data_IF_650846478820
#
_entry.id   IF_650846478820
#
_cell.length_a   1.000
_cell.length_b   1.000
_cell.length_c   1.000
_cell.angle_alpha   90.00
_cell.angle_beta   90.00
_cell.angle_gamma   90.00
#
_symmetry.space_group_name_H-M   'P 1'
#
loop_
_entity.id
_entity.type
_entity.pdbx_description
1 polymer ?
#
# COMPACT_ATOMS: atom_id res chain seq x y z
N UNK A 1 52.66 -29.99 -10.94
CA UNK A 1 52.15 -28.63 -11.52
C UNK A 1 50.67 -29.31 -12.54
N UNK A 2 50.36 -30.42 -13.09
CA UNK A 2 49.29 -30.36 -13.72
C UNK A 2 47.94 -30.83 -13.03
N UNK A 3 48.57 -31.59 -11.35
CA UNK A 3 47.31 -31.68 -10.29
C UNK A 3 46.76 -30.04 -9.76
N UNK A 4 47.54 -29.02 -9.38
CA UNK A 4 47.94 -27.76 -9.30
C UNK A 4 46.80 -27.02 -10.10
N UNK A 5 47.22 -27.13 -11.31
CA UNK A 5 46.29 -26.30 -12.30
C UNK A 5 44.69 -27.30 -12.11
N UNK A 6 44.69 -28.33 -12.00
CA UNK A 6 43.49 -29.10 -12.07
C UNK A 6 42.53 -28.42 -10.97
N UNK A 7 43.06 -28.00 -9.55
CA UNK A 7 42.86 -27.48 -8.50
C UNK A 7 42.07 -25.97 -8.80
N UNK A 8 42.93 -25.21 -9.41
CA UNK A 8 42.97 -23.91 -9.78
C UNK A 8 41.79 -23.27 -10.33
N UNK A 9 41.60 -24.47 -11.56
CA UNK A 9 40.78 -24.45 -12.65
C UNK A 9 39.28 -24.95 -12.06
N UNK A 10 39.03 -25.67 -11.05
CA UNK A 10 37.79 -25.43 -10.15
C UNK A 10 37.28 -24.32 -9.39
N UNK A 11 38.24 -23.76 -8.63
CA UNK A 11 38.28 -22.94 -7.75
C UNK A 11 38.08 -21.68 -8.42
N UNK A 12 37.73 -21.78 -9.92
CA UNK A 12 37.42 -20.35 -10.82
C UNK A 12 36.23 -20.10 -12.05
N UNK A 13 35.21 -21.44 -11.13
CA UNK A 13 34.45 -21.89 -11.84
C UNK A 13 32.89 -22.07 -10.84
N UNK A 14 33.21 -20.87 -9.90
CA UNK A 14 32.28 -20.71 -8.88
C UNK A 14 32.11 -19.22 -9.15
N UNK A 15 31.93 -18.34 -9.98
CA UNK A 15 30.97 -17.32 -10.12
C UNK A 15 29.60 -17.60 -9.68
N UNK A 16 29.40 -17.56 -9.00
CA UNK A 16 28.10 -17.26 -8.47
C UNK A 16 27.79 -16.09 -9.00
N UNK A 17 26.50 -16.27 -10.42
CA UNK A 17 25.93 -14.93 -10.62
C UNK A 17 24.77 -14.68 -9.31
N UNK A 18 25.55 -13.51 -8.87
CA UNK A 18 24.61 -13.19 -8.07
C UNK A 18 23.81 -12.48 -9.00
N UNK A 19 22.33 -13.11 -8.97
CA UNK A 19 21.32 -12.27 -10.10
C UNK A 19 20.93 -11.25 -9.68
N UNK A 20 21.27 -9.83 -10.44
CA UNK A 20 20.60 -8.67 -10.29
C UNK A 20 19.65 -8.79 -10.04
N UNK A 21 19.10 -8.94 -8.78
CA UNK A 21 17.42 -9.07 -8.44
C UNK A 21 17.13 -7.89 -8.61
N UNK A 22 15.70 -7.99 -9.98
CA UNK A 22 15.66 -7.00 -10.51
C UNK A 22 14.38 -6.45 -10.00
N UNK A 23 14.44 -4.92 -9.47
CA UNK A 23 13.47 -4.08 -8.38
C UNK A 23 12.07 -4.09 -9.20
N UNK A 24 11.75 -4.80 -10.32
CA UNK A 24 10.77 -3.64 -11.17
C UNK A 24 9.61 -4.62 -10.71
N UNK A 25 8.60 -4.42 -10.47
CA UNK A 25 6.98 -4.57 -10.25
C UNK A 25 5.70 -4.72 -11.25
N UNK A 26 5.06 -5.85 -11.17
CA UNK A 26 3.93 -5.93 -11.64
C UNK A 26 2.97 -4.50 -10.60
N UNK A 27 2.99 -4.03 -11.18
CA UNK A 27 2.04 -2.63 -10.45
C UNK A 27 0.24 -3.13 -11.13
N UNK A 28 -0.53 -2.97 -9.82
CA UNK A 28 -1.92 -3.30 -10.00
C UNK A 28 -2.66 -2.55 -9.47
N UNK A 29 -2.86 -1.27 -9.85
CA UNK A 29 -4.07 -0.51 -9.23
C UNK A 29 -5.28 -0.18 -10.01
N UNK A 30 -6.15 -0.71 -8.66
CA UNK A 30 -7.79 0.08 -8.81
C UNK A 30 -7.80 1.25 -9.07
N UNK A 31 -7.45 1.93 -10.70
CA UNK A 31 -7.90 3.89 -10.51
C UNK A 31 -9.22 4.11 -11.28
N UNK A 32 -9.65 4.87 -11.45
CA UNK A 32 -10.18 5.44 -12.33
C UNK A 32 -9.26 6.19 -13.83
N UNK A 33 -10.43 6.58 -14.63
CA UNK A 33 -9.64 6.99 -15.95
C UNK A 33 -9.04 8.27 -15.73
N UNK A 34 -9.11 8.93 -14.57
CA UNK A 34 -8.56 10.56 -14.82
C UNK A 34 -7.11 10.73 -14.30
N UNK A 35 -6.63 9.98 -13.58
CA UNK A 35 -5.32 9.29 -13.21
C UNK A 35 -4.66 7.96 -12.63
N UNK A 36 -4.70 7.16 -13.74
CA UNK A 36 -4.10 5.89 -12.44
C UNK A 36 -3.29 6.07 -11.17
N UNK A 37 -2.22 7.09 -11.55
CA UNK A 37 -1.24 6.79 -10.43
C UNK A 37 -1.37 7.53 -9.47
N UNK A 38 -2.91 8.01 -9.35
CA UNK A 38 -3.22 8.67 -7.97
C UNK A 38 -3.88 7.44 -7.42
N UNK A 39 -3.30 6.60 -7.09
CA UNK A 39 -4.20 5.46 -6.35
C UNK A 39 -3.66 5.41 -4.99
N UNK A 40 -4.94 5.35 -3.94
CA UNK A 40 -4.80 5.47 -3.04
C UNK A 40 -5.33 3.92 -2.18
N UNK A 41 -5.13 4.18 -0.89
CA UNK A 41 -5.97 2.83 -0.29
C UNK A 41 -7.46 2.65 0.04
N UNK A 42 -8.27 3.62 -0.28
CA UNK A 42 -9.46 3.51 -0.36
C UNK A 42 -9.97 3.27 -1.88
N UNK A 43 -8.86 3.11 -2.60
CA UNK A 43 -9.45 2.55 -4.19
C UNK A 43 -9.44 0.88 -4.37
N UNK A 44 -8.82 0.58 -2.83
CA UNK A 44 -8.85 -0.88 -2.97
C UNK A 44 -10.44 -1.33 -2.31
N UNK A 45 -11.14 -0.50 -1.71
CA UNK A 45 -12.84 -0.34 -1.02
C UNK A 45 -13.83 -0.64 -2.30
N UNK A 46 -14.62 -1.02 -1.91
CA UNK A 46 -15.37 -1.03 -3.11
C UNK A 46 -17.02 -1.27 -2.47
N UNK A 47 -18.40 -0.63 -3.14
CA UNK A 47 -19.20 -0.48 -2.80
C UNK A 47 -19.76 -1.77 -4.04
N UNK A 48 -21.30 -2.49 -3.48
CA UNK A 48 -21.87 -3.37 -4.10
C UNK A 48 -22.70 -2.66 -4.79
N UNK A 49 -21.63 -3.53 -6.17
CA UNK A 49 -22.31 -3.46 -7.41
C UNK A 49 -21.53 -2.29 -8.22
N UNK A 50 -20.52 -1.36 -7.71
CA UNK A 50 -19.56 -0.53 -7.95
C UNK A 50 -18.80 -1.27 -9.51
N UNK A 51 -18.51 -0.43 -10.71
CA UNK A 51 -17.04 -0.93 -11.03
C UNK A 51 -15.88 -0.91 -10.64
N UNK A 52 -15.13 -1.41 -10.89
CA UNK A 52 -13.61 -1.30 -10.45
C UNK A 52 -12.96 -1.62 -11.94
N UNK A 53 -12.15 -0.36 -12.29
CA UNK A 53 -11.47 -0.43 -13.06
C UNK A 53 -9.93 -0.59 -12.71
N UNK A 54 -9.00 -1.71 -13.51
CA UNK A 54 -7.87 -1.66 -12.82
C UNK A 54 -6.67 -1.84 -13.99
N UNK A 55 -5.98 -0.80 -13.35
CA UNK A 55 -4.61 -0.58 -14.66
C UNK A 55 -3.58 -1.69 -13.95
N UNK A 56 -2.62 -1.93 -14.87
CA UNK A 56 -1.45 -3.17 -14.68
C UNK A 56 -0.38 -2.61 -16.06
N UNK A 57 0.69 -2.20 -14.93
CA UNK A 57 1.76 -1.13 -15.13
C UNK A 57 2.76 -2.42 -14.69
N UNK A 58 4.16 -1.46 -15.06
CA UNK A 58 5.50 -2.40 -14.62
C UNK A 58 6.93 -1.76 -14.85
N UNK A 59 7.52 -1.29 -13.82
CA UNK A 59 8.52 -0.61 -13.53
C UNK A 59 8.31 -0.87 -12.06
N UNK A 60 10.00 0.60 -11.53
CA UNK A 60 10.07 0.80 -10.24
C UNK A 60 8.93 1.58 -8.94
N UNK A 61 8.18 0.76 -8.46
CA UNK A 61 7.15 1.73 -7.28
C UNK A 61 7.76 2.54 -6.61
N UNK A 62 8.80 2.46 -5.94
CA UNK A 62 9.59 3.22 -5.23
C UNK A 62 9.93 4.53 -5.84
N UNK A 63 10.42 4.63 -7.05
CA UNK A 63 11.10 5.52 -7.83
C UNK A 63 10.31 6.25 -9.24
N UNK A 64 9.15 5.59 -9.08
CA UNK A 64 8.29 5.63 -10.14
C UNK A 64 8.61 5.61 -11.71
N UNK A 65 9.80 4.51 -12.08
CA UNK A 65 10.50 4.31 -13.28
C UNK A 65 9.31 3.51 -13.60
N UNK A 66 8.51 3.48 -14.74
CA UNK A 66 7.96 2.89 -15.52
C UNK A 66 8.94 1.99 -17.06
N UNK A 67 8.24 0.99 -17.61
CA UNK A 67 8.52 0.37 -18.94
C UNK A 67 7.38 -0.18 -19.30
N UNK A 68 7.60 -0.49 -20.89
CA UNK A 68 6.23 -1.17 -21.48
C UNK A 68 6.12 -2.72 -20.64
N UNK A 69 4.78 -3.16 -20.76
CA UNK A 69 4.19 -4.25 -20.08
C UNK A 69 4.24 -4.64 -21.69
N UNK A 70 5.86 -5.84 -22.31
CA UNK A 70 6.31 -5.98 -23.26
C UNK A 70 5.14 -7.67 -23.74
N UNK A 71 4.12 -8.06 -22.99
CA UNK A 71 3.49 -9.31 -23.15
C UNK A 71 1.96 -9.20 -22.31
N UNK A 72 1.05 -9.58 -23.50
CA UNK A 72 -0.63 -9.42 -22.54
C UNK A 72 -0.75 -9.91 -21.20
N UNK A 73 -1.04 -9.42 -20.42
CA UNK A 73 -1.41 -10.01 -18.91
C UNK A 73 -2.37 -11.33 -18.74
N UNK A 74 -2.28 -11.85 -17.91
CA UNK A 74 -3.71 -12.94 -17.77
C UNK A 74 -4.10 -12.73 -16.64
N UNK A 75 -5.35 -11.84 -16.28
CA UNK A 75 -6.42 -11.48 -15.15
C UNK A 75 -7.56 -12.28 -14.96
N UNK A 76 -7.35 -12.89 -13.45
CA UNK A 76 -8.32 -13.32 -13.39
C UNK A 76 -8.69 -12.69 -12.20
N UNK A 77 -10.19 -12.70 -11.17
CA UNK A 77 -10.41 -12.78 -10.23
C UNK A 77 -11.47 -13.82 -9.03
N UNK A 78 -11.19 -13.96 -8.09
CA UNK A 78 -11.57 -14.84 -7.14
C UNK A 78 -12.52 -14.63 -6.61
N UNK A 79 -13.94 -14.69 -6.62
CA UNK A 79 -14.67 -13.56 -5.50
C UNK A 79 -14.67 -15.03 -3.91
N UNK A 80 -15.62 -13.48 -3.36
CA UNK A 80 -16.31 -14.17 -1.96
C UNK A 80 -16.55 -15.63 -1.90
N UNK A 81 -17.41 -16.10 -2.82
CA UNK A 81 -18.08 -17.96 -2.50
C UNK A 81 -16.98 -18.45 -3.22
N UNK A 82 -15.42 -18.47 -3.72
CA UNK A 82 -14.25 -18.77 -4.12
C UNK A 82 -14.84 -19.05 -5.88
N UNK A 83 -16.05 -18.84 -6.58
CA UNK A 83 -16.17 -18.72 -8.02
C UNK A 83 -15.20 -17.86 -8.85
N UNK A 84 -14.67 -18.24 -9.56
CA UNK A 84 -13.42 -17.30 -11.07
C UNK A 84 -14.43 -17.15 -11.86
N UNK A 85 -13.32 -15.89 -12.53
CA UNK A 85 -13.58 -15.46 -13.50
C UNK A 85 -12.26 -14.74 -14.25
N UNK A 86 -12.34 -15.30 -15.23
CA UNK A 86 -10.91 -14.43 -16.47
C UNK A 86 -11.82 -13.38 -17.38
N UNK A 87 -10.84 -12.01 -16.32
CA UNK A 87 -11.17 -10.82 -17.24
C UNK A 87 -10.26 -10.52 -18.62
N UNK A 88 -11.33 -9.68 -19.45
CA UNK A 88 -10.80 -9.34 -20.92
C UNK A 88 -9.95 -8.11 -20.68
N UNK A 89 -8.33 -8.11 -21.25
CA UNK A 89 -7.63 -7.36 -20.84
C UNK A 89 -7.94 -6.38 -22.11
N UNK A 90 -7.61 -4.97 -22.17
CA UNK A 90 -7.27 -3.66 -23.25
C UNK A 90 -6.45 -2.92 -23.00
N UNK A 91 -5.21 -3.43 -24.21
CA UNK A 91 -3.88 -2.61 -23.89
C UNK A 91 -4.34 -0.86 -23.91
N UNK A 92 -3.27 -0.28 -23.11
CA UNK A 92 -3.39 1.39 -23.09
C UNK A 92 -2.23 2.04 -22.77
N UNK A 93 -2.13 3.46 -22.48
CA UNK A 93 -1.19 4.07 -22.02
C UNK A 93 -0.36 4.50 -21.30
N UNK A 94 0.61 4.86 -20.36
CA UNK A 94 0.40 6.02 -19.18
C UNK A 94 1.20 6.69 -19.60
N UNK A 95 1.44 7.50 -19.22
CA UNK A 95 2.36 8.34 -19.11
C UNK A 95 3.43 8.58 -17.62
N UNK A 96 4.97 8.51 -17.79
CA UNK A 96 5.38 8.09 -16.61
C UNK A 96 7.00 9.06 -17.35
N UNK A 97 7.81 7.91 -16.24
CA UNK A 97 9.21 8.20 -16.23
C UNK A 97 10.57 7.09 -16.68
N UNK A 98 11.33 7.14 -17.48
CA UNK A 98 12.23 6.13 -17.83
C UNK A 98 13.38 5.85 -16.96
N UNK A 99 14.08 4.41 -16.93
CA UNK A 99 15.58 4.39 -16.13
C UNK A 99 16.24 5.50 -16.18
N UNK A 100 16.43 6.43 -17.29
CA UNK A 100 16.94 7.50 -17.09
C UNK A 100 16.49 8.95 -16.97
N UNK A 101 15.73 8.78 -16.26
CA UNK A 101 14.91 10.15 -15.70
C UNK A 101 14.26 10.86 -16.53
N UNK A 102 13.97 10.14 -18.17
CA UNK A 102 13.14 11.38 -18.96
C UNK A 102 11.76 11.34 -18.82
N UNK A 103 10.92 12.26 -19.14
CA UNK A 103 9.18 11.92 -19.58
C UNK A 103 8.81 10.79 -20.37
N UNK A 104 8.21 9.54 -20.51
CA UNK A 104 7.53 8.91 -21.30
C UNK A 104 6.02 8.81 -21.78
N UNK A 105 5.60 7.99 -22.35
CA UNK A 105 4.14 7.15 -22.59
C UNK A 105 4.83 5.66 -22.65
N UNK A 106 4.47 4.60 -21.68
CA UNK A 106 4.58 3.49 -21.43
C UNK A 106 3.03 2.53 -21.81
N UNK A 107 3.75 1.40 -22.84
CA UNK A 107 1.85 0.62 -22.93
C UNK A 107 1.96 -0.17 -21.37
N UNK A 108 0.98 -0.29 -21.35
CA UNK A 108 -0.13 -1.02 -19.98
C UNK A 108 -1.07 -1.54 -20.94
N UNK A 109 -1.61 -2.00 -19.57
CA UNK A 109 -3.07 -2.89 -20.09
C UNK A 109 -3.96 -2.34 -18.68
N UNK A 110 -5.89 -2.09 -19.18
CA UNK A 110 -6.18 -2.07 -18.01
C UNK A 110 -7.07 -3.06 -18.18
N UNK A 111 -8.02 -3.57 -17.53
CA UNK A 111 -9.95 -4.12 -17.38
C UNK A 111 -10.63 -3.86 -16.69
N UNK A 112 -11.76 -3.85 -16.50
CA UNK A 112 -12.88 -3.86 -15.39
C UNK A 112 -13.15 -5.36 -14.82
N UNK A 113 -14.03 -4.77 -14.00
CA UNK A 113 -15.06 -5.46 -13.10
C UNK A 113 -15.82 -5.30 -12.44
N UNK A 114 -17.49 -5.95 -12.49
CA UNK A 114 -18.48 -5.62 -11.21
C UNK A 114 -18.64 -6.17 -9.79
N UNK A 115 -18.34 -5.46 -8.87
CA UNK A 115 -18.33 -5.95 -7.62
C UNK A 115 -19.54 -5.99 -6.95
N UNK A 116 -20.31 -7.84 -7.82
CA UNK A 116 -21.44 -8.42 -7.52
C UNK A 116 -21.75 -8.89 -6.47
N UNK A 117 -20.72 -9.26 -5.41
CA UNK A 117 -20.68 -9.92 -3.72
C UNK A 117 -19.94 -8.93 -2.93
N UNK A 118 -20.70 -9.46 -1.70
CA UNK A 118 -20.06 -8.71 -0.69
C UNK A 118 -19.34 -9.80 0.17
N UNK A 119 -17.83 -9.23 0.60
CA UNK A 119 -16.48 -9.96 0.85
C UNK A 119 -15.67 -9.54 0.15
N UNK A 120 -14.45 -10.07 -0.19
CA UNK A 120 -13.01 -9.90 -0.44
C UNK A 120 -13.07 -10.72 -1.92
N UNK A 121 -12.67 -10.01 -3.13
CA UNK A 121 -12.78 -10.43 -4.24
C UNK A 121 -11.18 -10.17 -4.36
N UNK A 122 -10.32 -11.94 -4.49
CA UNK A 122 -8.46 -11.27 -5.14
C UNK A 122 -8.49 -11.11 -6.48
N UNK A 123 -7.87 -10.38 -6.60
CA UNK A 123 -7.52 -9.96 -7.88
C UNK A 123 -6.37 -10.92 -8.02
N UNK A 124 -5.77 -11.41 -9.37
CA UNK A 124 -4.61 -12.13 -9.41
C UNK A 124 -4.15 -11.71 -10.84
N UNK A 125 -3.03 -11.39 -11.56
CA UNK A 125 -2.26 -11.01 -12.32
C UNK A 125 -1.06 -12.12 -12.50
N UNK A 126 -1.01 -12.44 -13.91
CA UNK A 126 0.31 -13.63 -14.02
C UNK A 126 0.71 -12.29 -15.48
N UNK A 127 2.04 -11.55 -15.18
CA UNK A 127 2.73 -11.06 -16.16
C UNK A 127 4.62 -12.19 -16.42
N UNK A 128 4.33 -11.89 -17.80
CA UNK A 128 5.67 -12.83 -18.23
C UNK A 128 6.73 -11.99 -18.62
N UNK A 129 7.27 -11.25 -18.56
CA UNK A 129 8.51 -10.53 -19.32
C UNK A 129 9.74 -11.54 -19.40
N UNK A 130 9.65 -11.59 -21.27
CA UNK A 130 11.11 -12.30 -21.72
C UNK A 130 12.16 -12.05 -21.93
N UNK A 131 12.25 -10.43 -21.37
CA UNK A 131 14.18 -10.18 -21.47
C UNK A 131 14.62 -9.99 -19.96
N UNK A 132 13.56 -10.05 -18.53
CA UNK A 132 13.86 -10.56 -17.64
C UNK A 132 13.91 -11.76 -17.31
N UNK A 133 13.72 -12.94 -17.83
CA UNK A 133 13.32 -13.99 -17.67
C UNK A 133 12.64 -14.41 -16.42
N UNK A 134 11.69 -13.48 -16.20
CA UNK A 134 10.75 -13.19 -14.94
C UNK A 134 9.32 -13.72 -15.38
N UNK A 135 8.75 -14.50 -14.56
CA UNK A 135 6.76 -14.34 -14.09
C UNK A 135 6.62 -13.71 -13.18
N UNK A 136 5.86 -12.49 -12.59
CA UNK A 136 5.41 -12.07 -11.82
C UNK A 136 3.89 -12.52 -11.64
N UNK A 137 3.49 -12.77 -10.26
CA UNK A 137 1.68 -13.66 -9.99
C UNK A 137 1.71 -12.61 -9.07
N UNK A 138 1.44 -11.51 -9.09
CA UNK A 138 0.69 -10.23 -8.63
C UNK A 138 -0.89 -10.53 -8.04
N UNK A 139 -1.23 -10.43 -6.94
CA UNK A 139 -2.23 -10.49 -6.18
C UNK A 139 -2.70 -9.02 -5.33
N UNK A 140 -4.17 -8.75 -5.40
CA UNK A 140 -4.88 -7.57 -4.63
C UNK A 140 -5.75 -8.11 -4.45
N UNK A 141 -6.65 -7.18 -3.05
CA UNK A 141 -7.46 -7.31 -2.38
C UNK A 141 -8.54 -6.69 -2.92
N UNK A 142 -9.63 -6.42 -3.27
CA UNK A 142 -10.74 -5.52 -3.63
C UNK A 142 -12.31 -6.35 -2.17
N UNK A 143 -11.90 -5.00 -1.36
CA UNK A 143 -13.03 -5.33 -0.15
C UNK A 143 -14.15 -4.90 -0.39
N UNK A 144 -15.78 -5.82 0.16
CA UNK A 144 -16.62 -5.01 -0.11
C UNK A 144 -17.38 -5.03 0.90
N UNK A 145 -18.17 -4.00 1.56
CA UNK A 145 -19.06 -4.06 2.93
C UNK A 145 -18.57 -4.51 4.38
N UNK A 146 -19.25 -3.12 5.10
CA UNK A 146 -19.24 -3.55 6.37
C UNK A 146 -18.75 -5.04 7.22
N UNK A 147 -17.81 -5.43 7.69
CA UNK A 147 -17.85 -6.73 8.63
C UNK A 147 -17.93 -7.82 7.35
N UNK A 148 -17.39 -7.68 6.39
CA UNK A 148 -17.76 -8.89 5.24
C UNK A 148 -16.11 -8.99 4.91
N UNK A 149 -15.35 -9.81 5.76
CA UNK A 149 -14.00 -10.07 5.59
C UNK A 149 -13.67 -11.43 5.63
N UNK A 150 -14.33 -11.89 4.90
CA UNK A 150 -13.94 -13.56 3.63
C UNK A 150 -13.58 -13.65 2.43
N UNK A 151 -12.61 -13.95 2.36
CA UNK A 151 -12.15 -14.28 0.83
C UNK A 151 -10.61 -13.81 1.03
N UNK A 152 -10.61 -13.01 1.45
CA UNK A 152 -9.33 -12.22 1.25
C UNK A 152 -7.33 -13.57 1.48
N UNK A 153 -8.18 -14.48 2.47
CA UNK A 153 -6.75 -15.31 2.10
C UNK A 153 -7.12 -16.78 1.68
N UNK A 154 -7.65 -16.58 0.10
CA UNK A 154 -8.14 -17.29 -0.85
C UNK A 154 -6.71 -17.80 -1.54
N UNK A 155 -6.11 -19.13 -1.50
CA UNK A 155 -5.06 -19.36 -2.90
C UNK A 155 -6.26 -19.29 -4.00
N UNK A 156 -5.58 -18.94 -5.21
CA UNK A 156 -5.82 -18.76 -6.20
C UNK A 156 -5.12 -19.62 -7.71
N UNK A 157 -4.12 -20.25 -7.27
CA UNK A 157 -3.57 -21.39 -7.91
C UNK A 157 -2.70 -20.66 -9.25
N UNK A 158 -2.16 -19.73 -8.50
CA UNK A 158 -0.64 -19.15 -9.30
C UNK A 158 0.90 -20.23 -8.87
N UNK A 159 1.63 -20.11 -9.28
CA UNK A 159 2.80 -20.87 -9.35
C UNK A 159 3.73 -20.56 -8.21
N UNK A 160 3.73 -19.18 -7.74
CA UNK A 160 4.41 -18.63 -6.75
C UNK A 160 3.34 -17.90 -6.22
N UNK A 161 2.96 -18.04 -4.90
CA UNK A 161 2.27 -17.18 -4.00
C UNK A 161 2.36 -16.51 -2.57
N UNK A 162 2.01 -15.71 -2.27
CA UNK A 162 2.27 -15.01 -0.55
C UNK A 162 0.72 -15.41 -0.19
N UNK A 163 0.90 -15.88 0.74
CA UNK A 163 -0.39 -15.99 1.78
C UNK A 163 -0.66 -15.16 2.82
N UNK A 164 -1.21 -14.09 2.86
CA UNK A 164 -0.97 -13.19 4.35
C UNK A 164 -1.61 -13.73 5.35
N UNK A 165 -1.23 -13.71 6.85
CA UNK A 165 -1.54 -13.78 8.02
C UNK A 165 -2.63 -12.76 8.64
N UNK A 166 -2.61 -11.08 7.61
CA UNK A 166 -3.94 -10.52 8.46
C UNK A 166 -4.57 -9.93 6.90
N UNK A 167 -5.23 -9.68 7.26
CA UNK A 167 -6.39 -9.45 6.30
C UNK A 167 -5.50 -7.62 5.38
N UNK A 168 -5.42 -7.48 4.37
CA UNK A 168 -4.39 -6.70 3.49
C UNK A 168 -4.92 -5.56 3.55
N UNK A 169 -5.94 -4.81 3.97
CA UNK A 169 -6.76 -3.69 4.65
C UNK A 169 -7.08 -3.39 5.83
N UNK A 170 -7.45 -1.91 5.81
CA UNK A 170 -7.66 -1.13 6.93
C UNK A 170 -5.56 -1.56 7.36
N UNK A 171 -4.92 -2.01 7.54
CA UNK A 171 -3.86 -1.98 8.14
C UNK A 171 -2.66 -0.57 8.41
N UNK A 172 -2.66 -0.43 9.30
CA UNK A 172 -2.32 1.13 9.69
C UNK A 172 -0.58 0.83 9.55
N UNK A 173 -0.06 2.18 9.26
CA UNK A 173 1.51 2.50 9.28
C UNK A 173 2.00 1.97 10.54
N UNK A 174 3.33 1.13 10.51
CA UNK A 174 4.00 0.64 11.86
C UNK A 174 3.27 -0.93 12.18
N UNK A 175 2.05 -1.08 11.26
CA UNK A 175 1.96 -2.57 11.73
C UNK A 175 2.89 -3.76 11.00
N UNK A 176 2.80 -4.79 11.91
CA UNK A 176 3.61 -5.64 10.77
C UNK A 176 2.79 -6.74 9.72
N UNK A 177 3.13 -6.63 8.24
CA UNK A 177 2.67 -7.29 7.77
C UNK A 177 3.61 -8.63 7.65
N UNK A 178 2.98 -9.94 8.16
CA UNK A 178 3.38 -11.13 7.90
C UNK A 178 2.32 -12.63 7.14
N UNK A 179 3.50 -13.22 6.66
CA UNK A 179 3.20 -14.04 5.26
C UNK A 179 3.60 -15.12 5.03
N UNK A 180 3.28 -16.18 4.72
CA UNK A 180 3.55 -17.57 3.52
C UNK A 180 4.08 -17.00 2.24
N UNK A 181 5.02 -17.32 1.76
CA UNK A 181 5.56 -17.70 0.38
C UNK A 181 5.69 -18.77 0.47
N UNK A 182 4.98 -19.13 -0.94
CA UNK A 182 4.46 -20.73 -1.39
C UNK A 182 5.10 -21.10 -2.82
N UNK A 183 5.72 -21.85 -3.10
CA UNK A 183 5.67 -22.08 -4.71
C UNK A 183 5.48 -23.91 -4.91
N UNK A 184 4.56 -23.80 -6.10
CA UNK A 184 3.66 -25.22 -6.54
C UNK A 184 2.93 -25.66 -5.31
N UNK A 185 2.41 -24.65 -4.41
CA UNK A 185 1.81 -25.18 -2.55
C UNK A 185 2.60 -25.74 -1.91
N UNK A 186 4.11 -25.36 -1.96
CA UNK A 186 4.98 -25.92 -0.74
C UNK A 186 5.23 -24.61 -0.45
N UNK A 187 5.67 -24.49 1.16
CA UNK A 187 6.66 -23.59 1.68
C UNK A 187 7.87 -23.50 0.31
N UNK A 188 8.12 -21.86 0.24
CA UNK A 188 8.95 -20.98 -0.66
C UNK A 188 10.16 -21.19 0.66
N UNK A 189 10.81 -22.10 0.86
CA UNK A 189 11.94 -21.59 2.39
C UNK A 189 13.34 -20.85 1.52
N UNK A 190 13.79 -19.88 2.27
CA UNK A 190 14.99 -18.86 2.21
C UNK A 190 14.81 -18.16 1.11
N UNK A 191 14.07 -17.80 0.46
CA UNK A 191 13.35 -17.23 -0.43
C UNK A 191 14.00 -15.26 -0.25
N UNK A 192 14.52 -15.00 -1.07
CA UNK A 192 14.20 -13.41 -0.83
C UNK A 192 13.04 -12.72 -0.89
N UNK A 193 12.83 -11.90 -0.21
CA UNK A 193 11.33 -10.92 0.36
C UNK A 193 11.73 -10.31 -0.22
N UNK A 194 11.63 -8.85 -1.35
CA UNK A 194 11.78 -7.69 -1.85
C UNK A 194 9.99 -7.22 -1.01
N UNK A 195 10.42 -5.70 -0.73
CA UNK A 195 9.18 -4.36 -0.29
C UNK A 195 9.36 -3.75 -0.87
N UNK A 196 9.07 -2.96 -1.40
CA UNK A 196 8.72 -1.47 -1.73
C UNK A 196 7.24 -0.82 -1.60
N UNK A 197 7.27 0.33 -1.43
CA UNK A 197 6.16 1.03 -1.34
C UNK A 197 6.20 2.31 -2.56
N UNK A 198 5.50 2.25 -2.93
CA UNK A 198 4.65 2.94 -4.31
C UNK A 198 4.82 4.62 -4.19
N UNK A 199 5.92 5.67 -4.80
CA UNK A 199 5.39 6.99 -4.55
C UNK A 199 4.80 7.57 -6.06
N UNK A 200 4.66 8.65 -6.10
CA UNK A 200 4.11 9.06 -7.18
C UNK A 200 5.60 9.94 -8.10
N UNK A 201 5.20 10.46 -9.23
CA UNK A 201 6.45 10.84 -9.80
C UNK A 201 7.11 12.25 -9.19
N UNK A 202 6.39 13.39 -8.32
CA UNK A 202 7.01 13.88 -7.69
C UNK A 202 7.33 13.71 -6.19
N UNK A 203 6.84 13.08 -5.06
CA UNK A 203 7.17 12.12 -4.51
C UNK A 203 8.46 11.32 -4.54
N UNK A 204 8.73 10.80 -5.22
CA UNK A 204 9.48 9.39 -6.24
C UNK A 204 10.68 10.03 -6.52
N UNK A 205 10.83 11.07 -6.97
CA UNK A 205 12.30 12.11 -7.74
C UNK A 205 12.55 12.80 -6.10
N UNK A 206 11.96 13.56 -5.48
CA UNK A 206 12.17 14.11 -4.05
C UNK A 206 13.04 12.79 -3.11
N UNK A 207 12.51 11.53 -2.78
CA UNK A 207 12.95 10.54 -1.68
C UNK A 207 13.76 9.96 -2.56
N UNK A 208 14.11 9.87 -3.87
CA UNK A 208 15.43 9.01 -4.57
C UNK A 208 16.35 10.22 -4.42
N UNK A 209 16.36 11.48 -4.76
CA UNK A 209 17.34 12.46 -4.14
C UNK A 209 17.83 12.75 -3.22
N UNK A 210 17.05 12.24 -2.13
CA UNK A 210 17.38 12.33 -1.07
C UNK A 210 18.31 11.17 -0.10
N UNK A 211 17.82 9.96 -0.95
CA UNK A 211 18.22 9.06 -0.35
C UNK A 211 19.74 8.45 -1.22
N UNK A 212 19.51 9.23 -2.17
CA UNK A 212 21.20 9.18 -3.55
C UNK A 212 22.37 10.21 -2.35
N UNK A 213 21.30 11.50 -1.50
CA UNK A 213 22.54 12.22 -1.21
C UNK A 213 22.99 11.82 0.33
N UNK A 214 22.25 10.77 1.14
CA UNK A 214 22.65 10.47 2.58
C UNK A 214 22.83 9.23 2.00
N UNK A 215 22.83 8.23 1.17
CA UNK A 215 23.22 6.73 1.14
C UNK A 215 23.93 6.60 -0.63
N UNK A 216 24.96 7.64 -0.54
CA UNK A 216 25.86 7.76 -1.85
C UNK A 216 26.69 6.63 -2.04
N UNK A 217 26.52 5.61 -1.57
CA UNK A 217 27.45 4.19 -1.59
C UNK A 217 26.66 3.25 -2.50
N UNK A 218 25.17 3.04 -2.01
CA UNK A 218 24.30 2.42 -2.42
C UNK A 218 22.49 2.66 -1.84
N UNK A 219 22.24 3.58 -2.74
CA UNK A 219 20.80 4.28 -2.48
C UNK A 219 19.62 3.36 -2.46
N UNK A 220 19.87 2.07 -3.38
CA UNK A 220 18.64 1.14 -3.78
C UNK A 220 18.99 0.13 -2.14
N UNK A 221 19.29 0.33 -1.49
CA UNK A 221 19.28 -0.49 -0.11
C UNK A 221 18.12 -0.23 0.62
N UNK A 222 18.10 1.73 0.50
CA UNK A 222 16.60 2.08 1.11
C UNK A 222 15.14 2.10 0.03
N UNK A 223 15.41 1.84 -1.03
CA UNK A 223 14.26 1.74 -2.29
C UNK A 223 13.81 0.41 -2.08
N UNK A 224 14.49 -0.73 -2.26
CA UNK A 224 14.45 -1.85 -2.08
C UNK A 224 14.35 -2.51 -1.21
N UNK A 225 13.82 -2.66 0.13
CA UNK A 225 13.76 -3.21 1.30
C UNK A 225 13.84 -5.09 1.16
N UNK A 226 14.22 -5.51 1.86
CA UNK A 226 14.34 -7.06 2.10
C UNK A 226 14.62 -7.65 3.54
N UNK A 227 13.90 -8.76 3.53
CA UNK A 227 13.72 -9.87 3.96
C UNK A 227 14.07 -11.32 3.52
N UNK A 228 13.67 -12.04 4.45
CA UNK A 228 14.14 -13.69 3.89
C UNK A 228 12.73 -14.67 4.24
N UNK A 229 12.28 -15.30 3.66
CA UNK A 229 11.63 -17.05 4.49
C UNK A 229 12.46 -17.73 5.21
N UNK A 230 11.27 -18.06 6.28
CA UNK A 230 11.91 -19.55 6.92
C UNK A 230 12.14 -20.45 5.99
N UNK A 231 12.44 -21.62 7.06
CA UNK A 231 12.35 -22.73 6.52
C UNK A 231 10.76 -23.60 5.88
N UNK A 232 9.44 -22.76 6.57
CA UNK A 232 8.22 -22.71 6.09
C UNK A 232 7.54 -21.76 5.26
N UNK A 233 8.54 -20.89 4.79
CA UNK A 233 8.34 -20.24 4.11
C UNK A 233 7.41 -18.90 4.25
N UNK A 234 7.83 -18.78 5.98
CA UNK A 234 7.17 -17.79 6.58
C UNK A 234 8.16 -16.50 6.32
N UNK A 235 7.36 -15.08 6.09
CA UNK A 235 8.12 -14.13 6.79
C UNK A 235 7.65 -12.73 7.64
N UNK A 236 8.31 -12.27 7.93
CA UNK A 236 7.75 -10.61 8.59
C UNK A 236 7.83 -9.42 8.30
N UNK A 237 7.43 -8.30 8.12
CA UNK A 237 8.44 -6.97 7.60
C UNK A 237 7.10 -5.83 8.30
N UNK A 238 7.87 -4.90 8.90
CA UNK A 238 6.89 -3.45 9.13
C UNK A 238 6.84 -2.82 7.84
N UNK A 239 5.29 -2.19 7.93
CA UNK A 239 5.35 -1.00 6.77
C UNK A 239 5.32 0.10 7.40
N UNK A 240 5.96 0.96 7.73
CA UNK A 240 6.07 1.98 8.39
C UNK A 240 5.59 3.23 8.04
N UNK A 241 5.07 3.02 6.29
CA UNK A 241 4.19 4.23 6.16
C UNK A 241 2.84 4.44 5.39
N UNK A 242 2.12 5.18 5.51
CA UNK A 242 1.03 4.91 4.42
C UNK A 242 0.80 4.79 2.95
N UNK A 243 0.27 4.22 2.30
CA UNK A 243 0.39 4.21 0.52
C UNK A 243 0.53 2.96 0.38
N UNK A 244 0.85 2.42 -0.95
CA UNK A 244 0.25 1.14 -1.43
C UNK A 244 1.92 0.40 -1.42
N UNK A 245 2.12 -1.12 -0.80
CA UNK A 245 3.08 -1.09 -0.44
C UNK A 245 2.75 -2.34 -1.46
N UNK A 246 3.95 -3.25 -1.75
CA UNK A 246 4.57 -3.91 -2.80
C UNK A 246 5.34 -4.95 -1.75
N UNK A 247 4.98 -6.38 -1.61
CA UNK A 247 5.68 -7.45 -1.34
C UNK A 247 5.46 -8.79 -2.19
N UNK A 248 6.76 -9.04 -2.60
CA UNK A 248 7.37 -9.85 -3.77
C UNK A 248 8.67 -11.10 -2.89
N UNK A 249 7.84 -12.09 -3.27
CA UNK A 249 8.78 -13.08 -2.72
C UNK A 249 9.58 -13.95 -3.96
N UNK A 250 9.97 -14.09 -4.47
CA UNK A 250 11.51 -15.33 -5.58
C UNK A 250 11.21 -16.00 -4.92
N UNK A 251 11.32 -16.96 -6.23
CA UNK A 251 11.47 -18.54 -6.75
C UNK A 251 12.62 -18.63 -7.32
N UNK A 252 14.00 -18.65 -7.23
CA UNK A 252 15.24 -18.72 -8.50
C UNK A 252 14.76 -20.12 -8.70
N UNK A 253 15.15 -20.51 -9.98
CA UNK A 253 15.11 -21.96 -10.64
C UNK A 253 17.43 -21.95 -10.75
N UNK A 254 17.08 -23.45 -10.64
CA UNK A 254 18.38 -23.96 -11.60
C UNK A 254 18.30 -23.54 -12.70
N UNK A 255 17.08 -23.70 -13.59
CA UNK A 255 17.65 -23.61 -15.33
C UNK A 255 15.83 -23.04 -15.07
N UNK A 256 15.38 -21.91 -16.03
CA UNK A 256 14.42 -21.49 -16.53
C UNK A 256 14.29 -20.51 -16.00
N UNK A 257 12.91 -19.59 -16.22
CA UNK A 257 12.48 -18.24 -15.75
C UNK A 257 11.96 -18.15 -13.69
N UNK A 258 12.40 -16.84 -13.24
CA UNK A 258 12.29 -16.80 -11.55
C UNK A 258 10.67 -16.45 -11.87
N UNK A 259 10.19 -17.28 -10.78
CA UNK A 259 8.72 -16.48 -10.48
C UNK A 259 8.43 -16.05 -9.09
N UNK A 260 8.20 -14.95 -9.26
CA UNK A 260 7.59 -13.99 -8.27
C UNK A 260 6.54 -14.12 -7.81
N UNK A 261 5.63 -14.25 -6.69
CA UNK A 261 4.23 -13.88 -5.83
C UNK A 261 4.59 -12.97 -5.64
N UNK A 262 3.99 -11.52 -6.07
CA UNK A 262 3.51 -10.19 -5.17
C UNK A 262 2.15 -10.12 -4.59
N UNK A 263 2.49 -9.50 -3.25
CA UNK A 263 1.25 -9.17 -2.74
C UNK A 263 0.94 -7.45 -2.55
N UNK A 264 0.11 -7.00 -2.96
CA UNK A 264 -0.42 -5.24 -2.71
C UNK A 264 -1.21 -5.49 -1.93
N UNK A 265 -0.03 -3.98 -0.69
CA UNK A 265 -1.18 -4.28 0.88
C UNK A 265 -0.98 -2.00 0.81
N UNK A 266 -2.68 -1.96 0.68
CA UNK A 266 -2.97 -0.86 0.78
C UNK A 266 -2.86 -0.55 2.49
N UNK A 267 -1.74 0.39 2.52
CA UNK A 267 -1.66 0.77 4.19
C UNK A 267 -2.51 2.40 4.51
N UNK A 268 -3.56 2.39 5.73
CA UNK A 268 -3.56 3.76 5.56
C UNK A 268 -2.57 4.94 6.81
N UNK A 269 -2.82 5.94 6.97
CA UNK A 269 -2.53 6.69 7.88
C UNK A 269 -3.05 6.23 9.41
N UNK A 270 -1.83 6.12 10.73
CA UNK A 270 -2.34 5.69 11.67
C UNK A 270 -3.73 6.36 12.39
N UNK A 271 -4.95 5.23 13.10
CA UNK A 271 -6.17 5.74 13.65
C UNK A 271 -6.16 5.55 15.12
N UNK A 272 -6.40 6.92 15.53
CA UNK A 272 -7.10 7.81 15.37
C UNK A 272 -5.93 8.35 15.07
N UNK A 273 -5.71 9.25 14.14
CA UNK A 273 -4.21 10.20 13.89
C UNK A 273 -4.11 11.38 15.10
N UNK A 274 -2.23 10.93 15.03
CA UNK A 274 -1.37 11.96 16.27
C UNK A 274 -2.29 12.71 16.37
N UNK A 275 -2.90 13.32 17.89
CA UNK A 275 -3.26 14.65 17.98
C UNK A 275 -4.80 14.52 17.68
N UNK A 276 -5.42 13.23 17.33
CA UNK A 276 -7.14 13.43 16.94
C UNK A 276 -7.51 13.00 18.30
N UNK A 277 -6.61 12.42 19.49
CA UNK A 277 -7.60 12.56 20.81
C UNK A 277 -7.49 13.45 21.51
N UNK A 278 -8.79 14.18 21.02
CA UNK A 278 -9.15 15.58 21.40
C UNK A 278 -8.13 15.88 22.75
N UNK A 279 -6.86 17.10 22.54
CA UNK A 279 -6.09 17.11 23.90
C UNK A 279 -6.91 17.36 24.82
N UNK A 280 -6.91 16.58 25.98
CA UNK A 280 -7.62 16.47 27.29
C UNK A 280 -7.21 17.97 27.88
N UNK A 281 -6.11 18.17 27.46
CA UNK A 281 -5.99 19.58 28.03
C UNK A 281 -6.21 20.60 27.29
N UNK A 282 -6.26 20.56 25.60
CA UNK A 282 -6.56 21.91 25.46
C UNK A 282 -8.69 21.28 25.60
N UNK A 283 -9.25 20.77 25.79
CA UNK A 283 -10.76 20.64 26.18
C UNK A 283 -10.52 21.11 27.92
N UNK A 284 -9.64 20.46 28.74
CA UNK A 284 -9.88 21.39 29.70
C UNK A 284 -9.56 22.42 30.09
N UNK A 285 -8.20 23.23 29.13
CA UNK A 285 -8.26 24.37 29.26
C UNK A 285 -9.42 25.66 28.60
N UNK A 286 -10.17 24.99 27.76
CA UNK A 286 -11.52 25.86 27.19
C UNK A 286 -12.52 25.58 28.00
N UNK A 287 -12.89 24.59 29.09
CA UNK A 287 -13.43 24.47 30.12
C UNK A 287 -13.24 25.00 31.28
N UNK A 288 -11.88 25.24 31.83
CA UNK A 288 -11.76 26.03 32.69
C UNK A 288 -11.67 27.59 32.52
N UNK A 289 -11.42 28.02 31.37
CA UNK A 289 -11.54 29.61 30.34
C UNK A 289 -12.95 29.72 31.15
N UNK A 290 -14.07 28.64 30.41
CA UNK A 290 -15.24 28.82 30.55
C UNK A 290 -15.98 29.46 31.93
N UNK A 291 -15.23 28.62 32.38
CA UNK A 291 -15.65 28.57 34.06
C UNK A 291 -15.15 29.69 34.43
N UNK A 292 -14.29 30.15 34.06
CA UNK A 292 -13.65 31.57 35.08
C UNK A 292 -14.54 32.76 34.58
N UNK A 293 -14.56 32.92 32.96
CA UNK A 293 -15.60 33.45 32.14
C UNK A 293 -16.69 33.71 32.80
N UNK A 294 -17.86 32.37 33.12
CA UNK A 294 -18.74 32.53 33.88
C UNK A 294 -18.62 32.93 35.16
N UNK A 295 -17.51 32.56 36.24
CA UNK A 295 -17.38 33.31 37.37
C UNK A 295 -17.07 34.64 37.33
N UNK A 296 -16.56 35.28 36.89
CA UNK A 296 -16.53 36.33 36.46
C UNK A 296 -17.80 37.68 36.02
N UNK A 297 -18.35 36.63 35.15
CA UNK A 297 -20.00 37.48 34.71
C UNK A 297 -20.58 37.25 35.80
N UNK A 298 -20.72 36.27 36.65
CA UNK A 298 -21.99 36.32 38.31
C UNK A 298 -20.99 37.58 39.15
N UNK A 299 -19.65 37.61 39.51
CA UNK A 299 -18.97 38.77 39.94
C UNK A 299 -19.42 39.90 39.68
N UNK A 300 -19.61 40.35 38.27
CA UNK A 300 -19.89 41.34 37.94
C UNK A 300 -21.45 41.96 37.81
N UNK A 301 -22.10 40.86 37.45
CA UNK A 301 -23.68 40.68 37.82
C UNK A 301 -24.05 41.04 39.30
N UNK A 302 -23.18 40.17 40.42
CA UNK A 302 -23.75 40.74 41.71
C UNK A 302 -23.22 41.99 42.37
N UNK A 303 -22.34 42.61 41.29
CA UNK A 303 -21.28 44.23 41.64
C UNK A 303 -22.64 45.31 41.00
N UNK A 304 -23.50 44.54 39.75
CA UNK A 304 -24.66 45.76 39.46
C UNK A 304 -25.58 45.65 40.09
N UNK A 305 -25.78 44.46 41.16
CA UNK A 305 -27.19 44.52 41.14
C UNK A 305 -27.70 45.65 43.07
N UNK A 306 -26.45 46.87 43.07
CA UNK A 306 -26.64 47.99 43.50
C UNK A 306 -27.66 49.00 42.93
N UNK A 307 -28.09 48.87 41.65
CA UNK A 307 -29.12 49.81 41.13
C UNK A 307 -29.71 49.27 39.86
N UNK A 308 -30.83 48.64 39.62
CA UNK A 308 -31.88 48.70 39.19
C UNK A 308 -32.64 47.52 38.86
N UNK A 309 -33.98 46.87 39.01
CA UNK A 309 -34.29 45.78 38.28
C UNK A 309 -34.92 45.60 37.14
N UNK A 310 -34.39 44.73 35.99
CA UNK A 310 -34.95 44.76 34.83
C UNK A 310 -33.70 44.05 33.56
N UNK A 311 -32.17 43.47 34.42
CA UNK A 311 -31.41 43.42 33.62
C UNK A 311 -31.42 42.06 32.93
N UNK A 312 -31.37 41.08 34.43
CA UNK A 312 -31.12 39.62 34.43
C UNK A 312 -31.49 38.58 33.45
N UNK A 313 -32.87 39.06 32.43
CA UNK A 313 -33.11 38.09 31.52
C UNK A 313 -32.29 38.31 30.41
N UNK A 314 -31.20 39.69 30.00
CA UNK A 314 -30.57 39.92 28.89
C UNK A 314 -29.05 38.81 28.76
N UNK A 315 -28.97 38.91 29.97
CA UNK A 315 -27.22 38.15 30.37
C UNK A 315 -27.67 36.75 29.76
N UNK A 316 -28.98 35.79 30.05
CA UNK A 316 -28.86 34.56 30.30
C UNK A 316 -29.45 34.44 28.86
N UNK A 317 -29.65 35.24 28.25
CA UNK A 317 -30.17 34.72 27.11
C UNK A 317 -28.78 34.64 26.07
N UNK A 318 -27.74 35.77 26.16
CA UNK A 318 -26.51 35.70 25.22
C UNK A 318 -25.43 34.66 26.03
N UNK A 319 -25.44 34.28 27.47
CA UNK A 319 -24.88 32.79 27.70
C UNK A 319 -25.28 32.10 26.78
N UNK A 320 -26.43 31.56 26.59
CA UNK A 320 -27.37 30.33 25.77
C UNK A 320 -27.01 30.96 24.28
N UNK A 321 -27.02 32.02 23.76
CA UNK A 321 -26.62 31.97 22.11
C UNK A 321 -25.27 31.74 22.03
N UNK A 322 -24.34 32.40 23.14
CA UNK A 322 -22.87 31.45 22.99
C UNK A 322 -22.35 29.99 23.17
N UNK A 323 -23.38 29.66 23.94
CA UNK A 323 -22.93 27.84 23.87
C UNK A 323 -23.46 27.62 22.84
N UNK A 324 -24.65 28.24 21.61
CA UNK A 324 -25.23 27.56 20.99
C UNK A 324 -24.45 27.62 19.67
N UNK A 325 -23.79 28.82 19.56
CA UNK A 325 -22.85 29.24 18.66
C UNK A 325 -21.58 28.54 18.40
N UNK A 326 -21.05 27.84 19.58
CA UNK A 326 -20.16 27.50 20.08
C UNK A 326 -20.45 25.97 19.66
N UNK A 327 -21.22 25.06 19.96
CA UNK A 327 -21.79 23.95 19.59
C UNK A 327 -21.94 23.93 18.03
N UNK A 328 -22.20 24.63 17.18
CA UNK A 328 -22.54 24.71 15.77
C UNK A 328 -21.54 24.97 14.75
N UNK A 329 -20.17 24.51 15.74
CA UNK A 329 -18.99 25.21 14.83
C UNK A 329 -18.21 23.80 14.89
N UNK A 330 -18.34 22.33 15.48
CA UNK A 330 -17.97 21.26 14.92
C UNK A 330 -19.19 20.87 13.70
#
# INVERSE_FOLDING_TARGET
MRKIITTLLLAIMLVVTIGTASAHFTMVFPSDDENMWDVAPEDYIAELGEEKTIYIMWGHPYEHISFDVSSIPEVTITKPDGTTETLTVEETTVEGMDEDGNDGTFVAYKTSFTVDQMGDTVLAVKYEDGEEELIDYTKAVIHCGEEMWVGWDRKVGQETEIMPYMRPYGMEEGFVFAGQALHNDKPLADADVEIEIYHDLEEGKEVVEEAEEMYPYDAPMVFTRLTKSNSQGEFSYTLDEPGIWFVGATMEPESGKATRGVFIIPVIEEFPAEGSSGDYAELQQEVDEAKQLAQEAKESAESTTESAPGFEGIFAIAAILGAVFLSRRK
#
